data_IF_516427842328
#
_entry.id   IF_516427842328
#
_cell.length_a   1.000
_cell.length_b   1.000
_cell.length_c   1.000
_cell.angle_alpha   90.00
_cell.angle_beta   90.00
_cell.angle_gamma   90.00
#
_symmetry.space_group_name_H-M   'P 1'
#
loop_
_entity.id
_entity.type
_entity.pdbx_description
1 polymer ?
#
# COMPACT_ATOMS: atom_id res chain seq x y z
N UNK A 1 6.32 5.00 33.37
CA UNK A 1 6.75 3.71 32.89
C UNK A 1 7.69 3.61 33.97
N UNK A 2 7.22 2.11 34.07
CA UNK A 2 8.13 1.69 35.45
C UNK A 2 9.37 0.38 34.93
N UNK A 3 10.46 0.51 35.61
CA UNK A 3 11.54 0.69 35.74
C UNK A 3 11.42 -0.83 35.15
N UNK A 4 11.12 -1.34 33.79
CA UNK A 4 11.34 -2.67 33.14
C UNK A 4 12.81 -2.29 31.78
N UNK A 5 14.23 -2.99 32.20
CA UNK A 5 15.14 -2.60 31.48
C UNK A 5 14.58 -3.29 30.06
N UNK A 6 14.54 -2.77 29.52
CA UNK A 6 14.46 -2.92 27.58
C UNK A 6 15.73 -3.19 26.41
N UNK A 7 15.47 -3.98 25.31
CA UNK A 7 16.67 -3.44 24.34
C UNK A 7 15.29 -3.06 23.28
N UNK A 8 16.13 -2.01 22.64
CA UNK A 8 15.57 -0.94 21.36
C UNK A 8 16.43 -1.59 20.24
N UNK A 9 15.95 -2.12 19.26
CA UNK A 9 16.68 -2.42 17.79
C UNK A 9 16.02 -2.04 16.73
N UNK A 10 16.54 -1.71 15.71
CA UNK A 10 15.81 -1.06 14.66
C UNK A 10 15.63 -2.31 13.45
N UNK A 11 14.91 -2.81 13.27
CA UNK A 11 14.14 -4.36 12.31
C UNK A 11 13.76 -3.54 10.96
N UNK A 12 14.06 -3.96 9.70
CA UNK A 12 13.37 -3.91 8.23
C UNK A 12 12.80 -4.32 8.22
N UNK A 13 11.60 -3.96 7.62
CA UNK A 13 10.46 -5.13 6.85
C UNK A 13 11.52 -5.56 5.60
N UNK A 14 10.64 -6.32 4.72
CA UNK A 14 11.03 -6.87 3.70
C UNK A 14 10.51 -5.94 2.59
N UNK A 15 9.17 -5.27 3.20
CA UNK A 15 8.70 -4.69 1.91
C UNK A 15 9.21 -2.97 2.71
N UNK A 16 9.76 -2.16 1.72
CA UNK A 16 10.69 -1.19 1.54
C UNK A 16 9.58 -0.03 1.07
N UNK A 17 9.43 1.75 1.91
CA UNK A 17 8.97 2.53 1.02
C UNK A 17 10.16 3.18 1.05
N UNK A 18 9.55 4.19 -0.77
CA UNK A 18 10.63 5.02 -0.91
C UNK A 18 9.64 6.21 -1.37
N UNK A 19 10.28 7.31 -0.38
CA UNK A 19 9.76 8.66 -0.67
C UNK A 19 10.18 9.11 -1.59
N UNK A 20 9.12 9.69 -2.63
CA UNK A 20 8.88 10.63 -3.83
C UNK A 20 9.28 12.14 -3.75
N UNK A 21 10.40 12.99 -3.94
CA UNK A 21 10.23 14.15 -3.37
C UNK A 21 9.58 14.66 -4.36
N UNK A 22 9.59 14.65 -5.27
CA UNK A 22 8.45 15.39 -6.53
C UNK A 22 7.03 15.63 -6.61
N UNK A 23 6.54 14.83 -5.73
CA UNK A 23 4.91 14.77 -6.09
C UNK A 23 4.54 14.50 -4.12
N UNK A 24 5.57 14.04 -3.15
CA UNK A 24 5.61 14.21 -1.99
C UNK A 24 4.67 12.95 -1.46
N UNK A 25 5.02 11.81 -2.20
CA UNK A 25 3.84 10.32 -1.95
C UNK A 25 5.23 9.61 -1.54
N UNK A 26 4.88 8.09 -0.80
CA UNK A 26 5.44 7.28 -0.50
C UNK A 26 5.13 6.38 -1.41
N UNK A 27 6.25 5.38 -2.50
CA UNK A 27 5.64 4.04 -3.07
C UNK A 27 6.27 3.04 -1.83
N UNK A 28 5.36 1.66 -2.25
CA UNK A 28 5.51 0.65 -1.49
C UNK A 28 6.33 -0.01 -2.61
N UNK A 29 7.52 -0.75 -2.39
CA UNK A 29 8.20 -2.26 -2.83
C UNK A 29 8.39 -3.52 -2.24
N UNK A 30 7.93 -4.29 -2.50
CA UNK A 30 7.94 -5.71 -1.74
C UNK A 30 8.50 -6.68 -2.46
N UNK A 31 9.54 -7.62 -1.58
CA UNK A 31 10.82 -7.86 -1.64
C UNK A 31 10.22 -9.64 -2.80
N UNK A 32 10.68 -9.53 -3.44
CA UNK A 32 10.21 -10.86 -4.65
C UNK A 32 10.36 -12.08 -4.36
N UNK A 33 10.77 -12.23 -3.04
CA UNK A 33 11.48 -13.63 -2.79
C UNK A 33 11.20 -13.71 -0.81
N UNK A 34 11.06 -12.98 -0.09
CA UNK A 34 10.56 -12.88 1.36
C UNK A 34 10.02 -12.47 1.94
N UNK A 35 8.88 -13.01 2.81
CA UNK A 35 7.80 -12.41 3.21
C UNK A 35 8.64 -11.99 4.60
N UNK A 36 9.78 -12.61 5.42
CA UNK A 36 10.13 -12.16 6.35
C UNK A 36 11.04 -11.68 6.78
N UNK A 37 11.76 -11.02 7.35
CA UNK A 37 13.61 -10.80 8.17
C UNK A 37 13.39 -11.07 8.97
N UNK A 38 14.51 -12.29 9.43
CA UNK A 38 15.08 -12.52 10.51
C UNK A 38 16.12 -12.00 10.88
N UNK A 39 15.51 -11.94 12.55
CA UNK A 39 17.01 -10.84 13.23
C UNK A 39 17.80 -12.18 14.46
N UNK A 40 18.95 -11.77 14.44
CA UNK A 40 19.33 -12.98 15.52
C UNK A 40 19.86 -11.93 16.44
N UNK A 41 19.81 -12.24 17.90
CA UNK A 41 20.04 -11.18 19.10
C UNK A 41 20.75 -12.29 19.87
N UNK A 42 21.71 -11.93 19.92
CA UNK A 42 23.48 -12.14 20.71
C UNK A 42 23.74 -11.58 21.82
N UNK A 43 24.02 -12.33 23.02
CA UNK A 43 24.72 -11.60 24.27
C UNK A 43 26.15 -11.35 24.14
N UNK A 44 26.62 -9.99 23.99
CA UNK A 44 28.38 -9.94 24.25
C UNK A 44 28.24 -9.72 25.54
N UNK A 45 29.24 -10.25 26.56
CA UNK A 45 29.73 -9.66 27.64
C UNK A 45 31.03 -8.90 27.94
N UNK A 46 31.74 -8.49 26.30
CA UNK A 46 32.73 -8.66 26.75
C UNK A 46 32.97 -6.52 26.18
N UNK A 47 31.61 -6.16 26.27
CA UNK A 47 31.85 -4.61 25.81
C UNK A 47 30.39 -4.04 26.48
N UNK A 48 30.11 -3.15 27.13
CA UNK A 48 28.91 -2.10 27.55
C UNK A 48 27.88 -1.90 26.18
N UNK A 49 27.06 -2.31 26.75
CA UNK A 49 25.69 -1.64 25.97
C UNK A 49 25.41 -0.34 25.73
N UNK A 50 25.13 0.19 24.08
CA UNK A 50 24.81 1.34 24.13
C UNK A 50 23.61 2.19 25.15
N UNK A 51 23.28 2.76 25.97
CA UNK A 51 22.26 3.35 26.51
C UNK A 51 21.48 4.36 26.23
N UNK A 52 20.32 4.51 26.05
CA UNK A 52 19.68 5.65 25.70
C UNK A 52 19.73 6.50 26.27
N UNK A 53 20.63 7.89 26.15
CA UNK A 53 20.72 8.84 26.99
C UNK A 53 19.24 9.85 27.19
N UNK A 54 19.24 10.33 28.43
CA UNK A 54 18.23 11.28 28.65
C UNK A 54 18.40 12.45 27.98
N UNK A 55 17.94 13.03 27.21
CA UNK A 55 17.56 14.54 26.83
C UNK A 55 17.22 15.35 26.87
N UNK A 56 17.06 16.77 27.50
CA UNK A 56 15.75 17.75 27.45
C UNK A 56 15.50 17.90 26.27
N UNK A 57 14.22 18.39 26.39
CA UNK A 57 13.33 19.07 25.74
C UNK A 57 14.03 20.36 25.13
N UNK A 58 14.21 20.33 23.51
CA UNK A 58 14.64 21.52 23.04
C UNK A 58 13.97 22.84 23.61
N UNK A 59 14.38 23.65 24.18
CA UNK A 59 13.78 25.30 24.62
C UNK A 59 13.67 26.12 22.96
N UNK A 60 13.03 26.68 22.86
CA UNK A 60 12.58 27.74 21.82
C UNK A 60 12.58 27.04 20.33
N UNK A 61 11.79 26.18 20.12
CA UNK A 61 11.14 25.37 18.71
C UNK A 61 10.88 26.20 17.82
N UNK A 62 11.75 26.38 16.52
CA UNK A 62 11.65 27.72 15.27
C UNK A 62 10.52 27.22 14.86
N UNK A 63 10.17 25.26 14.63
CA UNK A 63 8.98 24.78 13.72
C UNK A 63 8.43 24.07 14.36
N UNK A 64 7.07 23.90 15.01
CA UNK A 64 6.15 22.84 15.53
C UNK A 64 5.62 22.13 14.20
N UNK A 65 5.69 20.82 14.34
CA UNK A 65 5.39 19.82 13.51
C UNK A 65 4.06 18.93 13.68
N UNK A 66 2.93 19.13 13.60
CA UNK A 66 1.61 18.94 14.04
C UNK A 66 1.18 17.79 13.03
N UNK A 67 1.53 17.86 11.71
CA UNK A 67 0.83 16.44 10.64
C UNK A 67 2.28 15.21 10.54
N UNK A 68 1.67 14.78 10.16
CA UNK A 68 2.88 14.05 9.04
C UNK A 68 2.43 13.18 7.92
N UNK A 69 3.13 12.69 6.62
CA UNK A 69 2.71 11.60 5.65
C UNK A 69 2.76 10.37 6.62
N UNK A 70 1.23 9.97 6.25
CA UNK A 70 1.36 8.38 6.57
C UNK A 70 0.69 7.64 4.92
N UNK A 71 1.00 6.06 5.11
CA UNK A 71 1.05 5.46 3.67
C UNK A 71 0.44 4.15 4.26
N UNK A 72 -0.47 3.41 3.26
CA UNK A 72 -0.77 2.12 3.24
C UNK A 72 -0.72 1.25 2.38
N UNK A 73 -0.66 0.00 1.95
CA UNK A 73 -1.22 -0.92 1.09
C UNK A 73 -1.39 -1.91 0.90
N UNK A 74 -2.15 -2.40 0.28
CA UNK A 74 -2.85 -3.59 0.01
C UNK A 74 -2.35 -4.71 -1.26
N UNK A 75 -1.57 -5.68 -0.94
CA UNK A 75 -0.99 -6.44 -1.79
C UNK A 75 -1.22 -7.77 -1.71
N UNK A 76 -1.42 -8.65 -2.21
CA UNK A 76 -1.67 -10.25 -1.76
C UNK A 76 -1.14 -11.04 -3.20
N UNK A 77 -0.18 -12.27 -3.14
CA UNK A 77 0.71 -12.72 -4.32
C UNK A 77 -0.12 -14.16 -4.14
N UNK A 78 -1.31 -14.07 -4.72
CA UNK A 78 -2.16 -15.49 -4.85
C UNK A 78 -1.91 -16.24 -6.00
N UNK A 79 -1.73 -15.79 -7.19
CA UNK A 79 -1.30 -16.47 -8.46
C UNK A 79 -0.22 -15.87 -9.56
N UNK A 80 0.32 -16.91 -10.04
CA UNK A 80 1.61 -16.43 -11.00
C UNK A 80 1.41 -16.77 -12.29
N UNK A 81 0.75 -15.97 -13.14
CA UNK A 81 0.06 -16.17 -14.49
C UNK A 81 0.73 -17.11 -15.19
N UNK A 82 2.23 -17.03 -15.28
CA UNK A 82 2.89 -17.84 -16.44
C UNK A 82 3.93 -18.40 -15.55
N UNK A 83 3.98 -18.62 -14.22
CA UNK A 83 4.74 -19.63 -13.28
C UNK A 83 6.06 -18.94 -13.58
N UNK A 84 6.54 -17.16 -13.91
CA UNK A 84 7.89 -17.17 -14.03
C UNK A 84 8.68 -16.56 -13.38
N UNK A 85 8.23 -16.84 -11.74
CA UNK A 85 8.68 -16.96 -10.45
C UNK A 85 8.87 -14.86 -10.16
N UNK A 86 8.36 -14.00 -10.67
CA UNK A 86 8.70 -12.46 -10.43
C UNK A 86 7.47 -11.78 -10.38
N UNK A 87 6.06 -11.89 -10.91
CA UNK A 87 4.99 -11.56 -10.91
C UNK A 87 4.14 -12.27 -10.19
N UNK A 88 3.42 -11.90 -9.23
CA UNK A 88 2.21 -12.41 -8.45
C UNK A 88 0.90 -11.01 -8.80
N UNK A 89 -0.44 -12.16 -8.38
CA UNK A 89 -1.39 -11.27 -8.45
C UNK A 89 -2.45 -11.55 -7.39
N UNK A 90 -2.94 -10.54 -6.81
CA UNK A 90 -4.11 -10.78 -5.56
C UNK A 90 -5.48 -11.30 -6.29
N UNK A 91 -6.36 -10.86 -5.73
CA UNK A 91 -7.73 -11.32 -5.97
C UNK A 91 -7.59 -10.95 -6.87
N UNK A 92 -8.90 -12.67 -7.45
CA UNK A 92 -9.11 -12.53 -8.88
C UNK A 92 -10.52 -11.96 -9.11
N UNK A 93 -11.12 -10.91 -9.84
CA UNK A 93 -12.39 -10.84 -10.88
C UNK A 93 -13.14 -12.03 -11.91
N UNK A 94 -13.54 -12.76 -11.24
CA UNK A 94 -14.30 -13.76 -12.03
C UNK A 94 -15.56 -14.10 -12.12
N UNK A 95 -16.01 -14.75 -10.93
CA UNK A 95 -17.34 -14.95 -9.97
C UNK A 95 -17.18 -13.72 -9.18
N UNK A 96 -16.46 -13.63 -8.34
CA UNK A 96 -17.20 -11.86 -7.73
C UNK A 96 -16.34 -10.82 -8.64
N UNK A 97 -17.03 -10.11 -9.28
CA UNK A 97 -16.35 -8.99 -10.18
C UNK A 97 -16.17 -7.82 -9.52
N UNK A 98 -16.67 -7.66 -8.31
CA UNK A 98 -16.62 -6.23 -7.15
C UNK A 98 -15.89 -6.75 -5.58
N UNK A 99 -15.20 -6.02 -5.07
CA UNK A 99 -14.42 -6.34 -4.34
C UNK A 99 -14.03 -4.98 -3.33
N UNK A 100 -13.99 -5.24 -1.98
CA UNK A 100 -13.92 -3.54 -0.78
C UNK A 100 -12.70 -4.22 -0.19
N UNK A 101 -12.14 -2.81 -0.30
CA UNK A 101 -10.38 -3.11 0.96
C UNK A 101 -10.98 -2.21 1.90
N UNK A 102 -10.54 -2.26 2.78
CA UNK A 102 -10.61 -1.14 3.93
C UNK A 102 -9.20 -1.04 4.64
N UNK A 103 -8.73 0.47 4.87
CA UNK A 103 -7.83 1.19 5.46
C UNK A 103 -8.20 2.35 5.92
N UNK A 104 -7.67 2.39 7.49
CA UNK A 104 -8.08 3.40 8.43
C UNK A 104 -7.05 3.98 8.72
N UNK A 105 -7.25 5.51 8.84
CA UNK A 105 -6.30 6.58 9.16
C UNK A 105 -6.42 7.29 10.43
N UNK A 106 -6.18 6.92 11.54
CA UNK A 106 -6.92 7.40 12.84
C UNK A 106 -5.80 8.96 12.65
N UNK A 107 -7.00 9.99 13.18
CA UNK A 107 -7.07 11.34 12.67
C UNK A 107 -6.39 11.59 11.48
N UNK A 108 -6.72 11.18 10.39
CA UNK A 108 -7.14 11.75 9.16
C UNK A 108 -6.97 13.33 9.42
N UNK A 109 -6.13 13.56 8.21
CA UNK A 109 -6.43 15.44 8.00
C UNK A 109 -7.34 15.47 6.99
N UNK A 110 -8.73 15.91 7.02
CA UNK A 110 -9.89 16.12 6.32
C UNK A 110 -9.35 17.35 5.21
N UNK A 111 -8.50 17.73 5.21
CA UNK A 111 -8.66 19.09 4.83
C UNK A 111 -7.45 18.56 3.43
N UNK A 112 -6.88 17.68 3.87
CA UNK A 112 -5.82 17.17 2.77
C UNK A 112 -6.70 15.86 2.63
N UNK A 113 -6.36 15.80 0.85
CA UNK A 113 -6.70 14.68 -0.42
C UNK A 113 -6.08 14.03 0.30
N UNK A 114 -6.54 12.30 0.26
CA UNK A 114 -5.62 10.99 0.14
C UNK A 114 -5.43 10.57 -1.24
N UNK A 115 -4.64 10.00 -1.72
CA UNK A 115 -3.76 9.72 -2.63
C UNK A 115 -3.83 8.34 -3.02
N UNK A 116 -4.69 7.98 -4.06
CA UNK A 116 -4.98 6.36 -4.04
C UNK A 116 -4.87 5.95 -5.70
N UNK A 117 -3.32 4.96 -5.54
CA UNK A 117 -3.37 4.32 -6.64
C UNK A 117 -3.86 2.88 -6.53
N UNK A 118 -4.43 2.72 -7.94
CA UNK A 118 -4.58 1.05 -7.93
C UNK A 118 -4.00 0.96 -9.18
N UNK A 119 -3.45 -0.73 -8.84
CA UNK A 119 -2.78 -1.19 -10.34
C UNK A 119 -3.72 -2.87 -10.60
N UNK A 120 -4.19 -2.63 -11.46
CA UNK A 120 -4.89 -4.00 -11.51
C UNK A 120 -4.11 -4.74 -13.29
N UNK A 121 -4.66 -5.79 -13.50
CA UNK A 121 -4.14 -6.76 -14.70
C UNK A 121 -5.22 -7.49 -15.22
N UNK A 122 -5.67 -7.51 -16.27
CA UNK A 122 -6.47 -8.21 -17.13
C UNK A 122 -5.75 -9.18 -18.59
N UNK A 123 -6.57 -10.33 -18.77
CA UNK A 123 -6.29 -10.68 -19.71
C UNK A 123 -7.75 -10.86 -20.61
N UNK A 124 -8.13 -10.33 -21.64
CA UNK A 124 -9.03 -9.98 -22.12
C UNK A 124 -9.08 -9.77 -23.58
N UNK A 125 -9.85 -10.68 -24.36
CA UNK A 125 -9.78 -10.60 -25.73
C UNK A 125 -10.46 -9.37 -26.26
N UNK A 126 -11.59 -8.84 -25.46
CA UNK A 126 -11.78 -7.21 -25.62
C UNK A 126 -11.35 -6.24 -24.61
N UNK A 127 -11.33 -5.20 -25.08
CA UNK A 127 -10.78 -3.45 -23.79
C UNK A 127 -11.66 -4.09 -22.81
N UNK A 128 -11.39 -3.96 -21.37
CA UNK A 128 -12.10 -4.15 -20.04
C UNK A 128 -11.88 -2.86 -19.25
N UNK A 129 -12.42 -2.95 -18.17
CA UNK A 129 -13.22 -1.89 -17.15
C UNK A 129 -12.98 -2.32 -15.64
N UNK A 130 -12.09 -1.72 -15.32
CA UNK A 130 -12.21 -1.22 -13.55
C UNK A 130 -12.79 -0.34 -13.12
N UNK A 131 -13.90 -0.19 -12.28
CA UNK A 131 -14.33 1.12 -11.43
C UNK A 131 -14.15 1.27 -10.31
N UNK A 132 -13.56 2.10 -9.80
CA UNK A 132 -12.79 2.24 -8.62
C UNK A 132 -13.30 3.51 -7.62
N UNK A 133 -14.36 3.03 -6.58
CA UNK A 133 -14.97 3.95 -5.69
C UNK A 133 -14.38 3.89 -4.50
N UNK A 134 -14.22 4.92 -3.92
CA UNK A 134 -14.08 5.56 -2.55
C UNK A 134 -15.31 5.58 -1.66
N UNK A 135 -15.29 4.85 -0.30
CA UNK A 135 -16.73 5.02 0.27
C UNK A 135 -17.97 5.41 -0.19
N UNK A 136 -17.95 4.97 -1.40
CA UNK A 136 -19.38 4.61 -2.38
C UNK A 136 -19.23 5.54 -3.70
N UNK A 137 -18.55 6.49 -3.21
CA UNK A 137 -18.07 8.05 -4.24
C UNK A 137 -17.41 7.63 -5.46
N UNK A 138 -17.75 7.28 -6.91
CA UNK A 138 -16.66 7.01 -8.06
C UNK A 138 -15.68 7.92 -8.01
N UNK A 139 -14.66 7.08 -7.93
CA UNK A 139 -13.04 8.17 -7.85
C UNK A 139 -12.51 8.03 -9.82
N UNK A 140 -12.56 7.27 -10.05
CA UNK A 140 -12.32 7.04 -11.33
C UNK A 140 -12.66 5.83 -12.30
N UNK A 141 -12.59 5.58 -13.57
CA UNK A 141 -12.26 3.83 -14.36
C UNK A 141 -10.91 3.61 -15.04
N UNK A 142 -10.32 2.73 -14.86
CA UNK A 142 -9.42 1.86 -15.34
C UNK A 142 -9.63 1.25 -16.34
N UNK A 143 -8.90 1.45 -18.00
CA UNK A 143 -9.37 0.99 -18.88
C UNK A 143 -7.99 -0.09 -18.94
N UNK A 144 -7.93 -1.54 -19.31
CA UNK A 144 -7.37 -2.48 -19.89
C UNK A 144 -7.29 -2.91 -20.67
N UNK A 145 -6.65 -2.28 -21.81
CA UNK A 145 -6.45 -2.87 -23.78
C UNK A 145 -6.47 -4.58 -23.58
N UNK A 146 -7.08 -5.03 -24.63
CA UNK A 146 -7.66 -6.53 -24.86
C UNK A 146 -5.85 -7.06 -24.96
N UNK A 147 -5.74 -8.40 -24.60
CA UNK A 147 -4.75 -8.75 -25.58
C UNK A 147 -4.79 -9.59 -26.61
N UNK A 148 -3.86 -10.12 -27.78
CA UNK A 148 -3.64 -10.44 -28.75
C UNK A 148 -2.78 -12.03 -28.49
N UNK A 149 -4.53 -13.29 -28.76
CA UNK A 149 -3.39 -14.31 -28.48
C UNK A 149 -2.32 -14.65 -29.97
N UNK A 150 -1.11 -14.02 -30.39
CA UNK A 150 -0.30 -14.47 -31.11
C UNK A 150 1.13 -15.16 -30.69
N UNK A 151 1.55 -15.94 -30.89
CA UNK A 151 3.14 -16.41 -30.64
C UNK A 151 3.64 -14.64 -30.04
N UNK A 152 4.37 -14.78 -28.83
CA UNK A 152 5.43 -13.78 -28.64
C UNK A 152 4.09 -12.54 -27.49
N UNK A 153 3.22 -12.43 -27.10
CA UNK A 153 2.80 -11.65 -26.84
C UNK A 153 2.64 -11.57 -25.53
N UNK A 154 2.03 -10.64 -24.54
CA UNK A 154 1.72 -10.58 -23.55
C UNK A 154 0.39 -11.52 -23.07
N UNK A 155 0.62 -12.09 -21.60
CA UNK A 155 -0.39 -12.91 -21.25
C UNK A 155 -1.44 -12.09 -20.56
N UNK A 156 -1.08 -11.02 -20.36
CA UNK A 156 -2.00 -10.18 -19.57
C UNK A 156 -2.10 -8.77 -19.97
N UNK A 157 -2.76 -7.68 -19.67
CA UNK A 157 -2.10 -6.11 -19.72
C UNK A 157 -2.08 -5.82 -18.28
N UNK A 158 -1.53 -4.85 -17.97
CA UNK A 158 -1.72 -4.02 -16.74
C UNK A 158 -2.22 -2.45 -17.04
N UNK A 159 -2.21 -2.02 -16.35
CA UNK A 159 -3.39 -0.62 -16.05
C UNK A 159 -3.42 -0.30 -14.58
N UNK A 160 -2.59 1.13 -14.49
CA UNK A 160 -2.87 1.50 -13.13
C UNK A 160 -3.18 3.20 -13.16
N UNK A 161 -3.67 3.52 -12.47
CA UNK A 161 -4.32 5.02 -11.67
C UNK A 161 -4.22 5.45 -10.63
N UNK A 162 -3.67 6.92 -10.58
CA UNK A 162 -3.70 7.29 -9.55
C UNK A 162 -4.65 8.24 -9.38
N UNK A 163 -5.33 8.40 -8.03
CA UNK A 163 -6.80 9.43 -8.09
C UNK A 163 -6.77 10.23 -6.92
N UNK A 164 -6.74 11.34 -6.36
CA UNK A 164 -7.34 11.88 -5.10
C UNK A 164 -8.47 11.95 -4.87
N UNK A 165 -8.45 12.15 -3.37
CA UNK A 165 -10.07 11.71 -2.31
C UNK A 165 -10.36 12.65 -1.36
N UNK A 166 -11.20 13.41 -1.66
CA UNK A 166 -11.44 14.05 -0.31
C UNK A 166 -12.64 13.10 0.91
N UNK A 167 -11.86 12.96 1.61
CA UNK A 167 -11.89 11.51 2.80
C UNK A 167 -12.59 12.31 3.82
N UNK A 168 -14.01 11.82 4.23
CA UNK A 168 -14.91 12.61 5.07
C UNK A 168 -14.54 11.93 6.80
N UNK A 169 -13.92 10.69 6.42
CA UNK A 169 -13.87 10.12 7.70
C UNK A 169 -12.51 9.45 7.74
N UNK A 170 -11.70 8.71 8.77
CA UNK A 170 -10.61 8.01 8.89
C UNK A 170 -10.72 6.71 8.65
N UNK A 171 -11.71 5.87 8.12
CA UNK A 171 -11.89 4.87 7.10
C UNK A 171 -12.07 4.83 5.86
N UNK A 172 -11.23 4.34 5.38
CA UNK A 172 -11.17 4.76 3.74
C UNK A 172 -11.56 3.31 3.00
N UNK A 173 -12.81 3.02 2.47
CA UNK A 173 -12.84 1.59 1.55
C UNK A 173 -12.84 1.30 0.65
N UNK A 174 -11.89 0.84 -0.37
CA UNK A 174 -11.91 1.39 -1.96
C UNK A 174 -12.66 -0.54 -2.04
N UNK A 175 -13.53 0.14 -3.19
CA UNK A 175 -14.02 -0.54 -3.99
C UNK A 175 -13.85 -0.86 -5.69
N UNK A 176 -13.55 -1.97 -6.12
CA UNK A 176 -13.32 -2.31 -7.14
C UNK A 176 -14.07 -3.17 -7.64
N UNK A 177 -15.01 -2.92 -8.79
CA UNK A 177 -15.67 -3.42 -10.06
C UNK A 177 -15.08 -3.66 -11.39
N UNK A 178 -14.92 -5.07 -11.15
CA UNK A 178 -14.56 -5.51 -13.53
C UNK A 178 -15.74 -5.63 -13.92
N UNK A 179 -15.43 -5.33 -15.16
CA UNK A 179 -16.25 -5.63 -16.19
C UNK A 179 -15.62 -6.09 -17.79
N UNK A 180 -16.17 -7.00 -18.78
CA UNK A 180 -15.85 -6.81 -19.62
C UNK A 180 -17.00 -7.78 -20.31
N UNK A 181 -17.46 -7.55 -22.01
CA UNK A 181 -18.17 -7.96 -22.69
C UNK A 181 -17.31 -9.63 -23.36
N UNK A 182 -16.48 -9.88 -22.67
CA UNK A 182 -15.51 -11.25 -23.03
C UNK A 182 -16.15 -12.32 -22.08
N UNK A 183 -16.77 -12.99 -22.11
CA UNK A 183 -17.41 -14.01 -21.44
C UNK A 183 -15.95 -14.76 -21.02
N UNK A 184 -14.72 -14.90 -21.51
CA UNK A 184 -13.44 -15.74 -20.98
C UNK A 184 -12.54 -14.87 -20.60
N UNK A 185 -12.90 -14.08 -20.15
CA UNK A 185 -12.05 -12.48 -19.75
C UNK A 185 -12.01 -13.33 -17.90
N UNK A 186 -10.65 -12.98 -17.03
CA UNK A 186 -9.47 -12.86 -16.40
C UNK A 186 -9.20 -11.55 -15.60
N UNK A 187 -9.64 -11.19 -14.41
CA UNK A 187 -8.78 -10.13 -13.97
C UNK A 187 -8.33 -10.10 -12.63
N UNK A 188 -7.55 -9.54 -12.33
CA UNK A 188 -6.82 -9.39 -10.92
C UNK A 188 -6.33 -8.17 -10.46
N UNK A 189 -6.59 -7.99 -8.73
CA UNK A 189 -6.08 -6.88 -8.24
C UNK A 189 -4.24 -7.24 -8.37
N UNK A 190 -3.38 -5.99 -8.82
CA UNK A 190 -2.19 -5.97 -8.43
C UNK A 190 -1.39 -5.70 -6.77
N UNK A 191 -2.07 -4.40 -6.72
CA UNK A 191 -2.11 -3.89 -5.86
C UNK A 191 -3.14 -2.32 -5.20
N UNK A 192 -3.27 -2.00 -4.21
CA UNK A 192 -3.77 -0.83 -3.78
C UNK A 192 -2.73 0.27 -3.38
N UNK A 193 -2.46 1.62 -3.39
CA UNK A 193 -1.44 1.91 -2.41
C UNK A 193 -2.32 3.44 -2.13
N UNK A 194 -1.94 3.79 -0.43
CA UNK A 194 -2.49 4.98 -0.73
C UNK A 194 -1.95 5.54 0.47
N UNK A 195 -1.66 7.01 0.20
CA UNK A 195 -1.11 8.45 1.04
C UNK A 195 -1.88 9.02 1.65
N UNK A 196 -1.38 9.34 2.40
CA UNK A 196 -2.64 10.43 3.61
C UNK A 196 -1.72 11.49 4.20
N UNK A 197 -2.40 12.38 5.06
CA UNK A 197 -2.29 13.01 5.84
C UNK A 197 -2.91 12.96 7.10
N UNK A 198 -2.25 12.85 7.98
CA UNK A 198 -2.49 12.58 9.75
C UNK A 198 -1.95 13.52 10.55
N UNK A 199 -3.08 14.00 11.43
CA UNK A 199 -2.26 14.78 12.61
C UNK A 199 -1.38 13.65 12.94
N UNK A 200 -0.51 15.12 13.87
CA UNK A 200 0.91 13.83 15.20
C UNK A 200 0.31 13.90 16.25
N UNK A 201 -0.77 12.83 16.09
CA UNK A 201 -1.21 12.67 17.76
C UNK A 201 -1.37 11.01 17.90
N UNK A 202 -1.25 10.50 18.90
CA UNK A 202 -0.78 9.25 19.48
C UNK A 202 -2.50 8.48 19.01
N UNK A 203 -2.44 7.10 18.63
CA UNK A 203 -4.17 6.25 18.26
C UNK A 203 -2.97 5.15 19.14
N UNK A 204 -3.51 4.97 20.21
CA UNK A 204 -3.04 3.36 21.01
C UNK A 204 -1.99 3.96 21.75
N UNK A 205 -1.20 2.57 21.23
CA UNK A 205 0.84 2.76 21.14
C UNK A 205 1.03 3.76 20.07
N UNK A 206 0.90 3.73 19.09
CA UNK A 206 1.73 4.36 18.01
C UNK A 206 0.90 5.55 17.52
N UNK A 207 1.74 6.26 16.94
CA UNK A 207 1.42 7.64 16.10
C UNK A 207 1.31 7.28 14.70
#
# INVERSE_FOLDING_TARGET
FESADYILFYGESPHIWNYDASNGLFNHQTHLFADEVNYFLTIDNQQDGKRVETKQALQNATKIVTSFNEFSFHETENENLIHSGKEWFGERFDTQNSQSFDFNFPNLDQLSPVSIKTTVVARSLVPSVFTVSANSSLLNTISVDNIVTTYATEYAKTASKMTNYNASSSNVTITIDYSSSDNGASAWLDYIEINARRALKMSGSAM
#
